data_IF_342707593310
#
_entry.id   IF_342707593310
#
_cell.length_a   1.000
_cell.length_b   1.000
_cell.length_c   1.000
_cell.angle_alpha   90.00
_cell.angle_beta   90.00
_cell.angle_gamma   90.00
#
_symmetry.space_group_name_H-M   'P 1'
#
loop_
_entity.id
_entity.type
_entity.pdbx_description
1 polymer ?
#
# COMPACT_ATOMS: atom_id res chain seq x y z
N UNK A 1 24.58 -13.47 -5.51
CA UNK A 1 22.83 -12.96 -5.49
C UNK A 1 22.81 -11.45 -5.14
N UNK A 2 23.32 -10.27 -5.97
CA UNK A 2 23.15 -8.84 -6.42
C UNK A 2 22.23 -8.48 -7.11
N UNK A 3 21.19 -8.44 -7.23
CA UNK A 3 20.52 -7.45 -8.36
C UNK A 3 19.58 -6.53 -7.49
N UNK A 4 20.01 -6.33 -5.89
CA UNK A 4 19.73 -5.07 -5.41
C UNK A 4 20.25 -4.45 -4.64
N UNK A 5 21.17 -3.27 -5.35
CA UNK A 5 21.98 -2.29 -4.91
C UNK A 5 21.47 -1.34 -4.04
N UNK A 6 22.40 -1.61 -2.94
CA UNK A 6 21.92 -0.53 -1.69
C UNK A 6 22.50 0.73 -2.08
N UNK A 7 21.10 1.86 -1.92
CA UNK A 7 21.42 3.32 -2.50
C UNK A 7 21.91 4.05 -0.97
N UNK A 8 23.06 4.96 -0.53
CA UNK A 8 22.64 5.33 0.45
C UNK A 8 22.45 6.63 -0.08
N UNK A 9 20.87 6.93 0.89
CA UNK A 9 20.55 8.49 0.51
C UNK A 9 20.70 9.35 2.14
N UNK A 10 21.62 10.01 2.14
CA UNK A 10 21.72 11.26 3.04
C UNK A 10 20.68 12.06 2.74
N UNK A 11 19.47 11.67 3.74
CA UNK A 11 18.38 12.67 3.51
C UNK A 11 16.91 11.94 3.53
N UNK A 12 15.70 12.53 3.35
CA UNK A 12 14.75 11.75 4.00
C UNK A 12 14.60 10.55 2.85
N UNK A 13 14.14 9.02 4.00
CA UNK A 13 14.33 7.94 3.52
C UNK A 13 13.32 7.70 1.76
N UNK A 14 13.63 7.60 0.93
CA UNK A 14 13.43 7.37 -0.42
C UNK A 14 12.47 6.01 -0.43
N UNK A 15 11.47 5.58 -0.95
CA UNK A 15 11.41 4.58 -1.20
C UNK A 15 11.32 4.29 -2.86
N UNK A 16 11.34 3.40 -3.47
CA UNK A 16 12.31 3.06 -4.40
C UNK A 16 11.17 1.80 -4.74
N UNK A 17 10.49 2.37 -5.92
CA UNK A 17 9.35 1.36 -6.98
C UNK A 17 10.49 0.68 -8.00
N UNK A 18 10.56 -0.53 -8.22
CA UNK A 18 11.34 -1.39 -9.43
C UNK A 18 9.64 -2.20 -9.92
N UNK A 19 9.41 -1.16 -11.33
CA UNK A 19 8.32 -2.23 -12.07
C UNK A 19 8.89 -3.29 -12.89
N UNK A 20 8.44 -3.95 -12.82
CA UNK A 20 8.77 -5.34 -13.38
C UNK A 20 7.56 -5.79 -14.51
N UNK A 21 6.71 -5.46 -14.39
CA UNK A 21 5.87 -5.77 -15.84
C UNK A 21 4.38 -5.66 -15.40
N UNK A 22 3.56 -5.07 -16.63
CA UNK A 22 2.59 -4.83 -16.12
C UNK A 22 1.00 -5.15 -17.78
N UNK A 23 0.24 -5.13 -17.22
CA UNK A 23 -1.01 -5.57 -17.81
C UNK A 23 -2.47 -5.41 -17.25
N UNK A 24 -3.19 -5.01 -18.37
CA UNK A 24 -4.50 -5.14 -18.05
C UNK A 24 -4.97 -5.98 -16.60
N UNK A 25 -4.79 -7.46 -16.64
CA UNK A 25 -5.01 -8.46 -15.84
C UNK A 25 -4.64 -7.85 -14.10
N UNK A 26 -3.02 -7.74 -14.34
CA UNK A 26 -2.41 -7.10 -12.80
C UNK A 26 -1.43 -6.38 -13.48
N UNK A 27 -0.48 -5.98 -12.41
CA UNK A 27 0.51 -5.56 -12.15
C UNK A 27 1.94 -6.20 -11.37
N UNK A 28 3.25 -6.02 -11.61
CA UNK A 28 4.00 -6.88 -10.74
C UNK A 28 5.21 -5.78 -10.51
N UNK A 29 5.30 -4.94 -9.20
CA UNK A 29 6.20 -4.48 -8.47
C UNK A 29 6.84 -4.41 -7.39
N UNK A 30 8.15 -4.02 -7.12
CA UNK A 30 8.98 -4.14 -5.79
C UNK A 30 9.48 -2.94 -5.73
N UNK A 31 8.53 -2.76 -3.98
CA UNK A 31 8.98 -1.49 -3.27
C UNK A 31 10.39 -1.79 -2.39
N UNK A 32 11.60 -1.00 -2.43
CA UNK A 32 12.81 -1.44 -1.65
C UNK A 32 12.93 -0.21 -0.61
N UNK A 33 12.35 -0.24 0.24
CA UNK A 33 11.99 0.56 1.89
C UNK A 33 13.34 1.00 2.25
N UNK A 34 14.13 1.73 3.12
CA UNK A 34 15.30 2.39 3.82
C UNK A 34 14.56 2.23 4.88
N UNK A 35 15.64 1.50 6.35
CA UNK A 35 14.97 1.30 7.40
C UNK A 35 14.53 2.75 7.80
N UNK A 36 13.13 2.53 8.47
CA UNK A 36 12.19 3.69 8.66
C UNK A 36 11.33 4.35 7.59
N UNK A 37 11.88 3.71 6.34
CA UNK A 37 10.48 4.22 5.75
C UNK A 37 9.84 3.45 5.46
N UNK A 38 8.30 3.99 5.26
CA UNK A 38 7.02 4.49 5.17
C UNK A 38 5.97 4.53 4.33
N UNK A 39 5.58 3.38 3.87
CA UNK A 39 4.25 3.51 2.99
C UNK A 39 3.13 3.84 3.81
N UNK A 40 2.38 5.30 3.60
CA UNK A 40 1.13 5.32 4.50
C UNK A 40 0.29 4.56 3.93
N UNK A 41 -0.82 4.58 5.42
CA UNK A 41 -2.25 3.53 5.09
C UNK A 41 -2.77 4.61 3.74
N UNK A 42 -3.10 3.45 2.89
CA UNK A 42 -4.00 3.98 1.49
C UNK A 42 -4.75 2.41 1.23
N UNK A 43 -5.74 2.61 0.93
CA UNK A 43 -6.88 1.76 0.34
C UNK A 43 -6.60 1.31 -1.38
N UNK A 44 -7.51 0.11 -1.49
CA UNK A 44 -7.05 -0.31 -2.59
C UNK A 44 -8.48 -0.99 -3.19
N UNK A 45 -8.94 -0.04 -4.06
CA UNK A 45 -10.73 0.12 -4.02
C UNK A 45 -10.63 -1.23 -5.53
N UNK A 46 -11.93 -1.98 -4.86
CA UNK A 46 -11.79 -3.08 -6.20
C UNK A 46 -10.79 -4.09 -6.26
N UNK A 47 -9.84 -4.35 -5.76
CA UNK A 47 -8.08 -4.95 -5.84
C UNK A 47 -8.11 -5.75 -5.19
N UNK A 48 -6.94 -7.00 -5.69
CA UNK A 48 -6.43 -8.03 -5.04
C UNK A 48 -5.04 -7.75 -4.88
N UNK A 49 -4.56 -7.93 -4.09
CA UNK A 49 -3.00 -7.40 -3.66
C UNK A 49 -2.16 -8.30 -3.14
N UNK A 50 -0.86 -9.27 -4.12
CA UNK A 50 -0.06 -10.35 -3.23
C UNK A 50 1.18 -9.17 -2.79
N UNK A 51 1.77 -9.85 -1.66
CA UNK A 51 3.04 -8.81 -0.41
C UNK A 51 3.93 -10.23 -0.09
N UNK A 52 4.92 -9.98 -0.65
CA UNK A 52 5.50 -10.83 -0.10
C UNK A 52 7.37 -10.19 0.27
N UNK A 53 7.19 -10.56 1.62
CA UNK A 53 8.83 -9.97 1.83
C UNK A 53 10.11 -10.39 1.63
N UNK A 54 10.69 -9.97 0.39
CA UNK A 54 12.16 -10.78 -0.08
C UNK A 54 13.16 -10.53 0.97
N UNK A 55 13.26 -9.82 1.72
CA UNK A 55 14.39 -9.51 2.66
C UNK A 55 14.22 -8.55 3.95
N UNK A 56 14.21 -8.32 5.15
CA UNK A 56 14.54 -7.75 6.54
C UNK A 56 13.14 -7.73 7.19
N UNK A 57 12.84 -6.92 7.60
CA UNK A 57 11.41 -6.96 8.53
C UNK A 57 10.81 -5.51 8.40
N UNK A 58 9.31 -5.78 8.28
CA UNK A 58 8.56 -5.04 8.30
C UNK A 58 7.04 -5.00 9.17
N UNK A 59 6.94 -3.26 9.57
CA UNK A 59 5.93 -3.56 10.60
C UNK A 59 4.67 -3.43 9.02
N UNK A 60 3.46 -4.12 9.58
CA UNK A 60 2.10 -3.94 8.82
C UNK A 60 0.73 -3.91 9.84
N UNK A 61 0.41 -2.49 9.32
CA UNK A 61 -0.80 -2.75 10.06
C UNK A 61 -2.13 -2.62 8.68
N UNK A 62 -3.46 -2.91 8.75
CA UNK A 62 -4.33 -2.79 7.86
C UNK A 62 -5.74 -3.19 8.76
N UNK A 63 -6.35 -2.34 7.59
CA UNK A 63 -7.93 -2.50 8.47
C UNK A 63 -9.05 -2.75 7.46
N UNK A 64 -10.51 -2.93 7.96
CA UNK A 64 -11.39 -3.19 6.81
C UNK A 64 -12.59 -2.54 7.60
N UNK A 65 -13.35 -1.70 6.49
CA UNK A 65 -14.39 -1.41 6.67
C UNK A 65 -15.85 -1.46 7.49
N UNK A 66 -15.77 -1.46 8.68
CA UNK A 66 -16.70 -2.23 9.61
C UNK A 66 -17.84 -2.38 9.35
N UNK A 67 -18.91 -1.01 8.23
CA UNK A 67 -19.88 -1.29 7.73
C UNK A 67 -20.02 -2.55 6.49
N UNK A 68 -18.95 -2.63 5.78
CA UNK A 68 -18.75 -3.80 4.85
C UNK A 68 -19.67 -5.28 5.35
N UNK A 69 -20.74 -5.62 4.74
CA UNK A 69 -21.40 -6.91 5.19
C UNK A 69 -20.92 -8.48 3.88
N UNK A 70 -19.35 -7.92 3.84
CA UNK A 70 -19.06 -8.83 2.73
C UNK A 70 -17.86 -9.44 3.54
N UNK A 71 -18.19 -11.20 3.35
CA UNK A 71 -16.91 -11.89 3.66
C UNK A 71 -15.33 -11.46 2.91
N UNK A 72 -14.46 -11.21 4.01
CA UNK A 72 -12.96 -10.94 3.29
C UNK A 72 -12.38 -12.13 3.64
N UNK A 73 -11.73 -12.57 2.25
CA UNK A 73 -10.58 -13.95 2.71
C UNK A 73 -9.31 -13.19 1.88
N UNK A 74 -7.96 -13.47 2.37
CA UNK A 74 -6.79 -12.36 1.79
C UNK A 74 -6.33 -14.11 1.26
N UNK A 75 -5.91 -13.94 -0.05
CA UNK A 75 -4.85 -14.57 -0.90
C UNK A 75 -4.46 -13.28 -2.09
N UNK A 76 -4.16 -12.63 -1.79
CA UNK A 76 -3.15 -11.66 -2.40
C UNK A 76 -3.08 -12.05 -4.49
N UNK A 77 -2.85 -11.09 -5.13
CA UNK A 77 -1.86 -11.25 -6.33
C UNK A 77 -2.52 -9.61 -6.61
N UNK A 78 -1.44 -8.89 -7.10
CA UNK A 78 -1.70 -7.34 -7.83
C UNK A 78 -2.66 -7.43 -8.97
N UNK A 79 -4.27 -7.67 -9.26
CA UNK A 79 -5.33 -7.53 -10.31
C UNK A 79 -6.52 -6.87 -10.17
N UNK A 80 -6.90 -6.13 -11.19
CA UNK A 80 -5.75 -5.35 -11.75
C UNK A 80 -5.29 -4.29 -11.15
N UNK A 81 -4.51 -3.25 -11.79
CA UNK A 81 -3.71 -2.15 -11.63
C UNK A 81 -4.37 -0.99 -11.00
N UNK A 82 -4.24 0.36 -10.37
CA UNK A 82 -4.35 1.65 -10.43
C UNK A 82 -4.97 1.85 -11.61
N UNK A 83 -5.91 2.78 -11.67
CA UNK A 83 -6.74 3.70 -12.65
C UNK A 83 -7.41 4.53 -12.36
N UNK A 84 -7.17 5.73 -12.46
CA UNK A 84 -7.63 6.99 -12.37
C UNK A 84 -8.94 6.83 -12.32
N UNK A 85 -8.89 6.42 -13.97
CA UNK A 85 -9.65 6.78 -15.03
C UNK A 85 -11.04 5.70 -14.87
N UNK A 86 -11.03 4.75 -14.05
CA UNK A 86 -11.88 3.96 -13.46
C UNK A 86 -12.47 4.06 -12.37
N UNK A 87 -11.88 5.13 -11.93
CA UNK A 87 -12.18 5.14 -10.19
C UNK A 87 -11.55 4.24 -8.98
N UNK A 88 -10.29 3.41 -9.36
CA UNK A 88 -9.35 3.13 -9.09
C UNK A 88 -8.14 3.82 -8.14
N UNK A 89 -8.54 4.79 -7.66
CA UNK A 89 -7.59 5.69 -7.15
C UNK A 89 -6.89 5.56 -6.06
N UNK A 90 -5.65 5.22 -5.74
CA UNK A 90 -5.10 5.37 -4.29
C UNK A 90 -5.62 6.54 -3.32
N UNK A 91 -6.40 6.02 -2.37
CA UNK A 91 -6.88 6.89 -1.53
C UNK A 91 -5.84 6.85 0.01
N UNK A 92 -5.36 8.06 0.54
CA UNK A 92 -4.93 7.79 1.76
C UNK A 92 -5.56 7.99 3.18
N UNK A 93 -4.89 7.71 4.30
CA UNK A 93 -5.86 7.89 5.29
C UNK A 93 -4.79 7.66 6.33
N UNK A 94 -5.43 8.72 7.54
CA UNK A 94 -4.73 8.95 9.14
C UNK A 94 -5.89 8.07 9.76
N UNK A 95 -5.03 7.53 10.70
CA UNK A 95 -5.90 7.00 11.64
C UNK A 95 -6.34 8.01 12.69
N UNK A 96 -7.22 8.08 13.18
CA UNK A 96 -8.06 9.87 14.08
C UNK A 96 -7.76 8.89 15.59
N UNK A 97 -7.33 9.76 16.34
CA UNK A 97 -7.23 9.73 18.01
C UNK A 97 -8.54 9.68 18.90
N UNK A 98 -9.70 10.35 17.88
CA UNK A 98 -10.56 10.25 18.59
C UNK A 98 -12.25 9.98 17.81
N UNK A 99 -13.04 9.29 18.20
CA UNK A 99 -14.59 9.22 17.45
C UNK A 99 -14.86 10.79 16.52
N UNK A 100 -15.35 10.58 15.66
CA UNK A 100 -15.72 11.96 15.23
C UNK A 100 -17.39 12.62 15.55
N UNK A 101 -17.08 13.96 15.77
CA UNK A 101 -18.73 14.59 16.86
C UNK A 101 -19.51 13.84 16.02
N UNK A 102 -20.15 13.48 17.31
CA UNK A 102 -21.90 12.43 17.00
C UNK A 102 -22.83 13.31 16.42
N UNK A 103 -22.78 13.21 15.05
CA UNK A 103 -23.89 13.69 14.30
C UNK A 103 -24.19 12.54 13.46
N UNK A 104 -23.61 11.55 12.63
CA UNK A 104 -23.53 10.49 11.38
C UNK A 104 -22.93 9.13 11.73
N UNK A 105 -22.29 9.01 13.12
CA UNK A 105 -21.48 7.65 12.86
C UNK A 105 -22.08 6.58 13.68
N UNK A 106 -22.75 5.26 12.78
CA UNK A 106 -23.41 4.20 13.58
C UNK A 106 -22.02 4.50 14.65
N UNK A 107 -22.76 2.86 16.07
CA UNK A 107 -22.14 3.09 17.38
C UNK A 107 -21.07 1.79 16.85
N UNK A 108 -20.08 2.13 16.95
CA UNK A 108 -18.20 0.67 16.32
C UNK A 108 -19.26 -0.20 17.76
N UNK A 109 -18.93 -1.01 17.70
CA UNK A 109 -19.18 -2.76 18.64
C UNK A 109 -17.53 -1.97 19.27
N UNK A 110 -17.95 -1.96 20.84
CA UNK A 110 -16.70 -1.47 21.43
C UNK A 110 -15.95 -2.18 21.50
N UNK A 111 -14.76 -1.62 21.75
CA UNK A 111 -13.56 -2.92 22.14
C UNK A 111 -12.26 -2.44 21.34
N UNK A 112 -11.03 -2.74 21.58
CA UNK A 112 -9.51 -2.11 21.00
C UNK A 112 -9.41 -2.63 19.97
N UNK A 113 -10.11 -3.59 18.83
CA UNK A 113 -10.04 -3.65 17.44
C UNK A 113 -10.77 -2.74 16.44
N UNK A 114 -11.28 -1.89 16.72
CA UNK A 114 -11.50 -0.60 15.64
C UNK A 114 -10.86 0.25 15.63
N UNK A 115 -10.56 1.14 14.47
CA UNK A 115 -9.95 2.56 14.27
C UNK A 115 -10.67 3.54 13.36
N UNK A 116 -11.01 5.04 13.61
CA UNK A 116 -11.12 5.91 12.48
C UNK A 116 -10.48 6.34 11.34
N UNK A 117 -10.92 6.41 10.45
CA UNK A 117 -10.11 6.61 9.30
C UNK A 117 -10.51 7.87 8.81
N UNK A 118 -9.38 8.64 8.43
CA UNK A 118 -9.93 10.50 7.97
C UNK A 118 -9.19 10.08 6.89
N UNK A 119 -9.84 10.64 5.36
CA UNK A 119 -9.17 10.77 4.23
C UNK A 119 -8.52 12.09 4.08
N UNK A 120 -6.59 11.79 3.53
CA UNK A 120 -5.39 12.84 3.67
C UNK A 120 -5.13 12.91 2.31
N UNK A 121 -4.59 14.13 2.09
CA UNK A 121 -3.45 13.93 1.21
C UNK A 121 -2.08 13.55 1.44
N UNK A 122 -1.31 12.20 0.37
CA UNK A 122 0.40 11.67 0.88
C UNK A 122 1.35 12.78 1.49
N UNK A 123 1.37 12.46 2.41
CA UNK A 123 2.57 13.25 3.31
C UNK A 123 3.58 13.66 2.45
N UNK A 124 3.85 15.12 2.41
CA UNK A 124 5.10 15.82 1.86
C UNK A 124 6.15 14.96 2.01
N UNK A 125 6.76 14.42 2.99
CA UNK A 125 7.90 13.33 3.07
C UNK A 125 7.31 12.00 2.36
N UNK A 126 6.52 11.52 2.21
CA UNK A 126 6.40 10.88 1.03
C UNK A 126 7.03 10.78 -0.23
N UNK A 127 8.17 9.86 -0.61
CA UNK A 127 8.58 10.13 -1.99
C UNK A 127 8.62 8.50 -2.40
N UNK A 128 8.06 8.29 -3.63
CA UNK A 128 8.24 7.14 -4.26
C UNK A 128 9.26 7.60 -5.56
N UNK A 129 10.39 6.97 -5.52
CA UNK A 129 11.29 6.92 -6.96
C UNK A 129 11.14 5.72 -7.97
N UNK A 130 10.46 5.65 -8.89
CA UNK A 130 10.87 4.64 -9.79
C UNK A 130 12.31 4.48 -10.38
N UNK A 131 12.75 3.49 -10.57
CA UNK A 131 13.55 2.88 -10.87
C UNK A 131 14.14 1.25 -11.94
N UNK A 132 14.66 1.58 -12.30
CA UNK A 132 14.64 0.45 -13.75
C UNK A 132 15.34 -0.81 -12.85
N UNK A 133 14.42 -1.94 -13.17
CA UNK A 133 15.05 -3.42 -12.68
C UNK A 133 15.95 -3.95 -13.50
N UNK A 134 16.77 -4.65 -12.56
CA UNK A 134 18.14 -5.10 -13.44
C UNK A 134 18.64 -6.14 -12.81
N UNK A 135 17.25 -7.41 -12.79
CA UNK A 135 17.56 -8.45 -12.43
C UNK A 135 17.43 -9.06 -13.82
N UNK A 136 16.66 -10.70 -13.79
CA UNK A 136 16.62 -11.29 -14.88
C UNK A 136 15.65 -11.31 -15.80
N UNK A 137 15.84 -11.10 -17.22
CA UNK A 137 15.06 -10.77 -17.80
C UNK A 137 13.43 -11.38 -17.33
N UNK A 138 12.27 -10.53 -17.53
CA UNK A 138 11.16 -11.33 -17.46
C UNK A 138 10.46 -11.14 -19.28
N UNK A 139 10.02 -12.80 -19.42
CA UNK A 139 9.44 -13.06 -20.80
C UNK A 139 8.12 -13.15 -20.74
N UNK A 140 7.57 -12.23 -21.13
CA UNK A 140 5.89 -12.82 -21.46
C UNK A 140 5.63 -13.98 -22.75
N UNK A 141 4.73 -14.20 -22.64
CA UNK A 141 4.50 -16.06 -23.18
C UNK A 141 3.34 -15.61 -24.10
#
# INVERSE_FOLDING_TARGET
MSYFRRVNSNGIPKITYLHLYECEAFSIGIFCLPPRGVIPLHNHPNMTVFSKLLFGELQVKSYDWADASQDSTVLDVLGPPYDDGSGRHCQHYNVSSSAPSAGDSKPLPGGDGYAWLEECEPPDNFHLVGSTYMGPSIVDN
#
